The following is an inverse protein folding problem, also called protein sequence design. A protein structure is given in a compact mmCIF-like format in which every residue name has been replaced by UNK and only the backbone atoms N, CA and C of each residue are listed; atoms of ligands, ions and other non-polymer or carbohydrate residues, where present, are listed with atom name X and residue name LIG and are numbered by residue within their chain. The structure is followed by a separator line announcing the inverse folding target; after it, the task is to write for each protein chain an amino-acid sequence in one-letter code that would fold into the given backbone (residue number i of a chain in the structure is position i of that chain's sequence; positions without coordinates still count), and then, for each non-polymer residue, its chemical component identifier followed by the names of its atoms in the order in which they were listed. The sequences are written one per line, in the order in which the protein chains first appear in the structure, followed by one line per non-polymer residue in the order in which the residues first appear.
data_IF_932505863029
#
_entry.id   IF_932505863029
#
_cell.length_a   1.000
_cell.length_b   1.000
_cell.length_c   1.000
_cell.angle_alpha   90.00
_cell.angle_beta   90.00
_cell.angle_gamma   90.00
#
_symmetry.space_group_name_H-M   'P 1'
#
loop_
_entity.id
_entity.type
_entity.pdbx_description
1 polymer ?
#
# COMPACT_ATOMS: atom_id res chain seq x y z
N UNK A 1 -2.80 8.13 14.27
CA UNK A 1 -3.72 6.77 14.22
C UNK A 1 -4.89 7.22 13.26
N UNK A 2 -5.25 8.58 13.07
CA UNK A 2 -6.18 9.27 12.34
C UNK A 2 -5.76 8.87 10.74
N UNK A 3 -4.57 9.20 10.56
CA UNK A 3 -3.97 9.33 9.02
C UNK A 3 -3.91 7.89 8.56
N UNK A 4 -4.33 6.74 9.21
CA UNK A 4 -4.30 5.13 8.65
C UNK A 4 -6.31 5.42 8.55
N UNK A 5 -7.07 5.80 9.05
CA UNK A 5 -8.18 5.95 8.61
C UNK A 5 -8.79 6.75 7.68
N UNK A 6 -8.02 7.81 7.66
CA UNK A 6 -7.99 8.85 6.63
C UNK A 6 -7.80 8.20 5.62
N UNK A 7 -6.18 7.61 5.42
CA UNK A 7 -5.96 7.12 4.02
C UNK A 7 -7.05 6.16 3.55
N UNK A 8 -7.58 5.29 4.34
CA UNK A 8 -8.67 4.61 3.97
C UNK A 8 -9.71 4.45 3.42
N UNK A 9 -10.46 5.65 3.95
CA UNK A 9 -11.52 6.49 3.41
C UNK A 9 -11.52 7.42 2.14
N UNK A 10 -9.97 7.95 2.16
CA UNK A 10 -10.02 8.40 0.92
C UNK A 10 -8.96 6.99 -0.35
N UNK A 11 -8.72 6.34 0.04
CA UNK A 11 -8.68 4.93 -1.13
C UNK A 11 -10.16 4.63 -1.47
N UNK A 12 -11.18 4.10 -0.54
CA UNK A 12 -12.56 3.81 -0.70
C UNK A 12 -13.58 5.02 -1.87
N UNK A 13 -13.19 5.93 -0.90
CA UNK A 13 -13.56 6.96 -1.98
C UNK A 13 -13.00 7.15 -3.15
N UNK A 14 -11.73 7.20 -3.91
CA UNK A 14 -11.02 7.40 -4.96
C UNK A 14 -11.67 6.10 -5.64
N UNK A 15 -11.74 4.98 -4.94
CA UNK A 15 -12.11 3.55 -5.08
C UNK A 15 -13.72 3.08 -6.12
N UNK A 16 -14.10 4.32 -5.38
CA UNK A 16 -15.97 4.23 -5.63
C UNK A 16 -15.94 5.23 -6.88
N UNK A 17 -15.64 6.44 -6.74
CA UNK A 17 -15.77 7.19 -7.94
C UNK A 17 -15.41 6.89 -9.17
N UNK A 18 -13.93 6.07 -8.78
CA UNK A 18 -13.34 5.64 -10.59
C UNK A 18 -13.92 4.06 -11.54
N UNK A 19 -14.64 3.70 -10.35
CA UNK A 19 -15.19 2.68 -10.49
C UNK A 19 -16.91 3.05 -11.03
N UNK A 20 -17.59 4.39 -10.49
CA UNK A 20 -18.86 4.55 -11.21
C UNK A 20 -18.86 5.22 -12.05
N UNK A 21 -17.95 6.16 -12.38
CA UNK A 21 -17.22 6.72 -13.83
C UNK A 21 -16.80 5.83 -14.72
N UNK A 22 -16.00 4.36 -14.18
CA UNK A 22 -15.96 3.17 -15.30
C UNK A 22 -14.54 3.63 -15.74
N UNK A 23 -13.63 4.37 -15.05
CA UNK A 23 -12.32 4.69 -15.30
C UNK A 23 -11.76 3.97 -14.94
N UNK A 24 -10.37 3.37 -15.68
CA UNK A 24 -9.57 2.75 -15.22
C UNK A 24 -8.76 3.14 -13.85
N UNK A 25 -9.05 1.97 -12.76
CA UNK A 25 -8.47 2.34 -11.22
C UNK A 25 -6.94 2.77 -11.29
N UNK A 26 -6.64 3.74 -10.45
CA UNK A 26 -5.18 4.50 -10.23
C UNK A 26 -4.26 3.20 -9.59
N UNK A 27 -5.04 2.51 -8.49
CA UNK A 27 -4.38 1.24 -7.63
C UNK A 27 -4.26 0.10 -8.31
N UNK A 28 -3.46 -0.79 -8.37
CA UNK A 28 -3.36 -2.15 -8.92
C UNK A 28 -4.56 -2.88 -8.81
N UNK A 29 -5.24 -3.38 -9.91
CA UNK A 29 -7.08 -4.07 -9.79
C UNK A 29 -6.56 -5.37 -9.39
N UNK A 30 -5.36 -6.25 -9.05
CA UNK A 30 -5.44 -7.55 -8.83
C UNK A 30 -4.46 -7.49 -7.25
N UNK A 31 -4.99 -8.82 -7.06
CA UNK A 31 -4.49 -9.08 -5.28
C UNK A 31 -3.11 -9.19 -5.40
N UNK A 32 -2.22 -9.31 -6.13
CA UNK A 32 -1.26 -9.81 -6.88
C UNK A 32 -0.31 -8.72 -6.64
N UNK A 33 -0.95 -7.53 -7.25
CA UNK A 33 -0.14 -5.99 -6.95
C UNK A 33 0.09 -5.60 -5.22
N UNK A 34 -1.21 -5.72 -4.49
CA UNK A 34 -1.29 -5.44 -3.42
C UNK A 34 -0.08 -6.05 -2.60
N UNK A 35 -0.45 -7.36 -3.01
CA UNK A 35 0.75 -8.62 -2.32
C UNK A 35 2.54 -7.82 -2.54
N UNK A 36 2.36 -7.68 -3.57
CA UNK A 36 3.82 -7.17 -3.90
C UNK A 36 4.40 -5.68 -3.33
N UNK A 37 3.10 -5.08 -2.98
CA UNK A 37 3.51 -3.57 -2.70
C UNK A 37 3.63 -4.03 -1.28
N UNK A 38 3.08 -5.02 -0.62
CA UNK A 38 3.85 -5.45 0.81
C UNK A 38 4.93 -6.00 1.05
N UNK A 39 5.02 -6.83 -0.20
CA UNK A 39 6.24 -7.64 -0.02
C UNK A 39 7.59 -6.32 -0.10
N UNK A 40 7.39 -4.82 -0.58
CA UNK A 40 8.51 -4.54 -1.11
C UNK A 40 8.49 -3.72 0.48
N UNK A 41 7.17 -2.91 1.15
CA UNK A 41 7.40 -2.69 2.19
C UNK A 41 8.10 -3.77 3.83
N UNK A 42 7.75 -4.75 3.27
CA UNK A 42 8.41 -6.16 4.79
C UNK A 42 10.34 -5.83 4.08
N UNK A 43 10.14 -6.27 3.32
CA UNK A 43 11.67 -6.28 2.90
C UNK A 43 12.20 -5.03 2.98
N UNK A 44 11.62 -4.07 2.93
CA UNK A 44 12.76 -2.79 3.46
C UNK A 44 12.85 -2.53 4.33
N UNK A 45 12.09 -2.96 5.39
CA UNK A 45 11.96 -3.28 7.27
C UNK A 45 12.74 -4.72 7.52
N UNK A 46 13.01 -5.50 7.17
CA UNK A 46 13.86 -6.37 7.10
C UNK A 46 15.32 -5.78 6.71
N UNK A 47 15.59 -5.47 5.98
CA UNK A 47 16.85 -4.60 5.49
C UNK A 47 17.47 -4.04 6.41
N UNK A 48 16.30 -3.06 6.71
CA UNK A 48 16.62 -2.08 8.48
C UNK A 48 17.25 -2.77 9.26
N UNK A 49 16.27 -3.79 9.70
CA UNK A 49 16.50 -5.15 10.94
C UNK A 49 18.29 -5.60 10.54
N UNK A 50 18.24 -5.86 9.19
CA UNK A 50 19.39 -6.55 9.40
C UNK A 50 20.66 -5.61 9.14
N UNK A 51 20.42 -4.42 8.66
CA UNK A 51 21.98 -3.76 9.15
C UNK A 51 22.03 -3.24 10.39
N UNK A 52 20.94 -2.79 11.79
CA UNK A 52 20.89 -2.86 12.85
C UNK A 52 21.04 -3.71 13.43
N UNK A 53 21.26 -5.09 12.96
CA UNK A 53 21.49 -6.50 14.25
C UNK A 53 23.31 -6.58 13.49
N UNK A 54 23.54 -6.46 12.49
CA UNK A 54 24.77 -6.68 12.21
C UNK A 54 26.05 -5.32 11.67
N UNK A 55 25.58 -4.20 11.87
CA UNK A 55 26.44 -3.06 11.92
C UNK A 55 26.49 -2.13 12.74
N UNK A 56 25.94 -2.34 14.10
CA UNK A 56 25.45 -1.53 15.65
C UNK A 56 26.23 -2.87 16.59
#
# INVERSE_FOLDING_TARGET
MSEILLALLAGLLVGVIFSAVKLPLPAPPVLSGIIGIVGIYLGGQLYQWILKSFFS
#
